data_IF_377028007870
#
_entry.id   IF_377028007870
#
_cell.length_a   1.000
_cell.length_b   1.000
_cell.length_c   1.000
_cell.angle_alpha   90.00
_cell.angle_beta   90.00
_cell.angle_gamma   90.00
#
_symmetry.space_group_name_H-M   'P 1'
#
loop_
_entity.id
_entity.type
_entity.pdbx_description
1 polymer ?
#
# COMPACT_ATOMS: atom_id res chain seq x y z
N UNK A 1 -46.77 22.38 30.68
CA UNK A 1 -45.12 22.76 30.09
C UNK A 1 -45.06 23.16 28.54
N UNK A 2 -45.21 24.18 28.31
CA UNK A 2 -44.95 25.34 27.05
C UNK A 2 -43.55 24.68 26.53
N UNK A 3 -43.26 24.39 25.42
CA UNK A 3 -42.40 23.68 24.49
C UNK A 3 -42.04 25.27 24.62
N UNK A 4 -40.54 25.88 24.07
CA UNK A 4 -39.94 26.49 23.52
C UNK A 4 -39.81 26.14 22.43
N UNK A 5 -40.57 26.59 21.57
CA UNK A 5 -40.16 26.63 19.67
C UNK A 5 -39.09 27.51 19.91
N UNK A 6 -38.12 27.13 19.35
CA UNK A 6 -36.86 27.87 18.89
C UNK A 6 -37.48 28.31 17.55
N UNK A 7 -37.83 29.55 17.77
CA UNK A 7 -38.35 30.30 15.92
C UNK A 7 -36.41 30.60 14.90
N UNK A 8 -36.44 29.76 14.62
CA UNK A 8 -35.43 29.58 13.51
C UNK A 8 -35.51 31.04 12.32
N UNK A 9 -35.00 32.14 12.86
CA UNK A 9 -35.20 33.09 11.93
C UNK A 9 -34.26 33.38 10.74
N UNK A 10 -35.23 32.64 9.57
CA UNK A 10 -34.74 32.69 8.84
C UNK A 10 -35.04 34.54 7.60
N UNK A 11 -34.07 34.51 6.67
CA UNK A 11 -33.43 35.54 5.61
C UNK A 11 -33.10 35.08 4.06
N UNK A 12 -33.67 36.14 3.24
CA UNK A 12 -33.91 35.41 1.68
C UNK A 12 -32.68 36.31 1.52
N UNK A 13 -31.61 35.05 0.48
CA UNK A 13 -30.35 35.93 0.08
C UNK A 13 -30.08 36.77 -1.05
N UNK A 14 -29.99 38.05 -1.38
CA UNK A 14 -30.66 39.14 -2.51
C UNK A 14 -29.69 38.48 -3.62
N UNK A 15 -28.62 37.69 -3.53
CA UNK A 15 -27.52 36.80 -4.54
C UNK A 15 -28.24 35.64 -5.10
N UNK A 16 -28.82 34.80 -4.37
CA UNK A 16 -28.98 33.28 -4.79
C UNK A 16 -30.59 33.48 -4.73
N UNK A 17 -31.45 34.07 -3.68
CA UNK A 17 -32.96 34.00 -3.69
C UNK A 17 -32.70 33.12 -2.29
N UNK A 18 -31.92 32.09 -1.90
CA UNK A 18 -32.08 31.24 -0.88
C UNK A 18 -32.44 31.57 0.55
N UNK A 19 -33.49 30.99 1.24
CA UNK A 19 -33.62 31.28 2.65
C UNK A 19 -32.56 30.82 3.71
N UNK A 20 -32.02 31.16 4.30
CA UNK A 20 -30.99 30.75 4.97
C UNK A 20 -31.34 31.24 6.33
N UNK A 21 -30.72 30.83 7.39
CA UNK A 21 -30.17 30.89 8.80
C UNK A 21 -29.84 32.46 9.21
N UNK A 22 -30.10 33.42 9.54
CA UNK A 22 -29.56 34.90 9.72
C UNK A 22 -28.03 34.87 10.30
N UNK A 23 -27.31 33.96 11.01
CA UNK A 23 -25.82 33.25 10.93
C UNK A 23 -25.39 33.35 9.78
N UNK A 24 -25.87 32.60 8.71
CA UNK A 24 -25.27 32.39 7.26
C UNK A 24 -25.04 33.86 6.50
N UNK A 25 -25.69 35.00 6.82
CA UNK A 25 -25.34 36.36 6.28
C UNK A 25 -24.45 37.18 6.89
N UNK A 26 -24.13 38.38 6.04
CA UNK A 26 -23.06 39.34 6.65
C UNK A 26 -23.49 40.27 7.76
N UNK A 27 -23.27 40.34 8.86
CA UNK A 27 -23.54 41.54 9.53
C UNK A 27 -24.22 42.59 8.58
N UNK A 28 -25.00 43.42 8.71
CA UNK A 28 -25.76 44.72 8.11
C UNK A 28 -26.12 44.50 6.63
N UNK A 29 -26.11 42.93 6.36
CA UNK A 29 -26.14 43.16 4.54
C UNK A 29 -27.29 41.93 4.48
N UNK A 30 -27.74 42.17 3.25
CA UNK A 30 -28.79 41.25 2.42
C UNK A 30 -28.28 39.47 1.79
N UNK A 31 -26.57 39.67 1.54
CA UNK A 31 -26.19 38.91 0.73
C UNK A 31 -25.82 38.22 2.20
N UNK A 32 -25.38 36.63 1.76
CA UNK A 32 -25.34 35.23 2.61
C UNK A 32 -23.58 35.59 2.25
N UNK A 33 -22.93 34.91 3.25
CA UNK A 33 -21.53 34.78 3.13
C UNK A 33 -20.50 33.76 2.19
N UNK A 34 -21.68 32.77 1.69
CA UNK A 34 -21.30 31.77 0.11
C UNK A 34 -21.17 32.70 -0.27
N UNK A 35 -22.07 33.97 -0.72
CA UNK A 35 -22.58 34.25 -2.42
C UNK A 35 -21.27 35.40 -1.85
N UNK A 36 -21.17 36.74 -0.88
CA UNK A 36 -20.17 37.82 -0.34
C UNK A 36 -18.70 36.87 -1.39
N UNK A 37 -18.70 35.44 -0.67
CA UNK A 37 -17.17 34.66 -0.62
C UNK A 37 -16.90 34.47 -2.47
N UNK A 38 -18.08 33.74 -2.84
CA UNK A 38 -17.84 33.76 -4.65
C UNK A 38 -17.59 34.70 -5.09
N UNK A 39 -17.71 36.37 -4.37
CA UNK A 39 -18.07 37.30 -5.51
C UNK A 39 -16.42 37.97 -5.16
N UNK A 40 -15.89 37.98 -3.52
CA UNK A 40 -14.21 38.32 -3.48
C UNK A 40 -13.30 36.97 -4.58
N UNK A 41 -13.66 35.84 -4.37
CA UNK A 41 -12.98 34.58 -5.26
C UNK A 41 -12.86 35.42 -6.90
N UNK A 42 -13.68 35.92 -7.63
CA UNK A 42 -14.54 35.84 -8.65
C UNK A 42 -13.53 37.04 -8.94
N UNK A 43 -13.63 38.41 -8.32
CA UNK A 43 -13.15 39.47 -8.32
C UNK A 43 -11.19 39.10 -8.03
N UNK A 44 -10.49 38.06 -7.19
CA UNK A 44 -9.65 37.54 -7.17
C UNK A 44 -8.85 37.16 -8.53
N UNK A 45 -9.84 36.04 -8.74
CA UNK A 45 -9.58 35.35 -10.80
C UNK A 45 -9.53 36.31 -11.34
N UNK A 46 -10.21 37.69 -11.49
CA UNK A 46 -10.31 38.55 -12.36
C UNK A 46 -8.87 39.67 -12.92
N UNK A 47 -8.14 39.64 -11.57
CA UNK A 47 -7.26 40.38 -11.86
C UNK A 47 -5.83 39.58 -12.59
N UNK A 48 -5.48 39.71 -13.77
CA UNK A 48 -4.34 39.62 -14.11
C UNK A 48 -2.94 40.23 -13.71
N UNK A 49 -1.82 39.22 -13.59
CA UNK A 49 -0.74 39.58 -13.09
C UNK A 49 0.30 39.99 -13.99
N UNK A 50 0.57 40.91 -14.16
CA UNK A 50 1.74 41.07 -14.95
C UNK A 50 3.13 40.57 -14.45
N UNK A 51 3.90 39.71 -14.41
CA UNK A 51 5.59 39.44 -14.35
C UNK A 51 6.45 39.94 -14.96
N UNK A 52 5.94 40.84 -15.95
CA UNK A 52 6.88 41.54 -16.38
C UNK A 52 7.48 42.81 -15.89
N UNK A 53 6.13 43.78 -14.77
CA UNK A 53 6.41 44.41 -13.67
C UNK A 53 6.96 44.13 -12.67
N UNK A 54 8.15 44.85 -12.06
CA UNK A 54 8.87 44.43 -10.75
C UNK A 54 8.60 45.41 -10.12
N UNK A 55 8.18 44.90 -8.54
CA UNK A 55 7.74 45.60 -7.14
C UNK A 55 8.53 45.99 -6.52
N UNK A 56 9.00 46.25 -5.35
CA UNK A 56 10.08 46.18 -4.45
C UNK A 56 9.09 45.89 -3.02
N UNK A 57 9.90 44.76 -2.37
CA UNK A 57 9.50 44.20 -1.50
C UNK A 57 9.61 45.14 -0.02
N UNK A 58 8.70 46.06 0.87
CA UNK A 58 8.62 46.62 1.90
C UNK A 58 9.51 45.79 3.05
N UNK A 59 9.85 44.34 3.13
CA UNK A 59 10.44 43.46 4.33
C UNK A 59 11.74 43.63 3.42
N UNK A 60 12.23 42.95 2.20
CA UNK A 60 13.34 42.44 2.38
C UNK A 60 14.05 43.38 1.42
N UNK A 61 13.25 44.67 0.82
CA UNK A 61 13.79 45.52 -0.23
C UNK A 61 14.23 45.31 -1.82
N UNK A 62 13.97 44.13 -1.60
CA UNK A 62 14.39 42.98 -3.30
C UNK A 62 13.40 43.57 -4.14
N UNK A 63 13.73 43.83 -5.54
CA UNK A 63 12.91 44.26 -6.86
C UNK A 63 12.69 42.80 -7.18
N UNK A 64 11.00 42.38 -7.19
CA UNK A 64 10.70 40.77 -7.39
C UNK A 64 9.22 41.08 -8.56
N UNK A 65 9.32 39.88 -9.38
CA UNK A 65 7.83 40.09 -10.09
C UNK A 65 6.33 40.17 -9.52
N UNK A 66 5.95 40.76 -9.72
CA UNK A 66 4.24 40.99 -9.19
C UNK A 66 3.75 39.90 -8.79
N UNK A 67 4.20 38.40 -9.73
CA UNK A 67 3.43 37.39 -9.13
C UNK A 67 4.26 36.86 -7.98
N UNK A 68 5.08 37.27 -7.41
CA UNK A 68 5.91 36.66 -5.86
C UNK A 68 5.54 37.29 -5.07
N UNK A 69 4.58 38.48 -5.35
CA UNK A 69 3.36 39.01 -4.34
C UNK A 69 2.37 38.17 -3.65
N UNK A 70 1.98 38.87 -2.93
CA UNK A 70 -0.05 38.46 -2.41
C UNK A 70 -0.32 39.71 -2.89
N UNK A 71 -1.28 39.36 -3.68
CA UNK A 71 -2.45 40.39 -4.43
C UNK A 71 -2.46 41.37 -3.34
N UNK A 72 -2.41 42.79 -3.80
CA UNK A 72 -2.87 43.85 -3.24
C UNK A 72 -1.92 43.95 -1.97
N UNK A 73 -1.01 43.90 -1.62
CA UNK A 73 0.50 43.72 -0.68
C UNK A 73 1.61 44.06 -1.01
N UNK A 74 2.57 44.99 -0.60
CA UNK A 74 3.79 45.45 -0.70
C UNK A 74 4.80 44.55 -0.09
N UNK A 75 4.47 43.25 0.34
CA UNK A 75 5.48 42.33 0.87
C UNK A 75 5.26 41.39 -0.03
N UNK A 76 6.55 40.53 -0.46
CA UNK A 76 6.49 39.79 -1.28
C UNK A 76 6.42 38.11 -0.56
N UNK A 77 5.51 37.25 -0.80
CA UNK A 77 5.58 35.57 -0.62
C UNK A 77 6.21 35.16 0.58
N UNK A 78 7.32 35.05 -0.06
CA UNK A 78 8.61 34.63 0.79
C UNK A 78 8.56 35.18 2.13
N UNK A 79 8.89 36.62 2.62
CA UNK A 79 9.16 37.48 3.89
C UNK A 79 7.41 37.46 4.54
N UNK A 80 6.33 37.41 3.96
CA UNK A 80 5.04 37.37 4.60
C UNK A 80 5.04 35.52 5.00
N UNK A 81 5.69 34.50 4.55
CA UNK A 81 5.47 33.40 5.00
C UNK A 81 6.81 32.96 6.08
N UNK A 82 7.55 33.60 5.85
CA UNK A 82 8.76 34.26 7.21
C UNK A 82 8.05 34.42 8.43
N UNK A 83 7.14 35.74 7.85
CA UNK A 83 7.08 36.29 9.26
C UNK A 83 5.91 35.25 10.12
N UNK A 84 4.81 34.66 8.95
CA UNK A 84 3.92 33.84 9.59
C UNK A 84 4.77 33.08 10.32
N UNK A 85 5.83 32.09 9.64
CA UNK A 85 6.42 31.02 10.68
C UNK A 85 7.41 31.59 12.06
N UNK A 86 7.83 33.12 12.09
CA UNK A 86 8.09 33.63 12.87
C UNK A 86 7.57 33.69 14.00
N UNK A 87 5.99 34.64 13.77
CA UNK A 87 4.53 34.51 14.59
C UNK A 87 4.20 33.53 15.34
N UNK A 88 4.09 32.00 14.53
CA UNK A 88 3.86 30.76 14.88
C UNK A 88 4.84 30.79 15.85
N UNK A 89 6.30 30.27 16.02
CA UNK A 89 7.41 30.31 16.97
C UNK A 89 7.31 30.84 17.97
N UNK A 90 7.56 32.47 18.19
CA UNK A 90 7.46 33.40 19.02
C UNK A 90 6.27 33.62 20.10
N UNK A 91 5.13 33.58 19.20
CA UNK A 91 3.86 33.45 20.10
C UNK A 91 3.05 32.52 20.12
N UNK A 92 3.42 32.09 21.39
CA UNK A 92 2.71 30.83 21.91
C UNK A 92 0.96 30.93 22.01
N UNK A 93 0.33 32.01 22.35
CA UNK A 93 -0.94 32.11 22.37
C UNK A 93 -1.40 31.97 21.29
N UNK A 94 -0.96 32.98 19.73
CA UNK A 94 -1.26 32.46 18.59
C UNK A 94 -1.11 30.97 18.05
N UNK A 95 0.13 30.07 18.18
CA UNK A 95 -0.04 28.78 18.39
C UNK A 95 -1.09 27.89 18.58
N UNK A 96 -0.96 28.17 20.33
CA UNK A 96 -2.25 27.73 20.47
C UNK A 96 -3.67 27.73 19.88
N UNK A 97 -3.88 28.84 19.83
CA UNK A 97 -5.22 29.20 18.83
C UNK A 97 -5.38 28.20 17.78
N UNK A 98 -4.51 28.12 16.87
CA UNK A 98 -3.91 27.60 15.79
C UNK A 98 -4.36 26.26 15.93
N UNK A 99 -3.78 25.64 16.42
CA UNK A 99 -3.69 24.27 16.80
C UNK A 99 -5.34 23.75 17.19
N UNK A 100 -5.96 24.92 18.33
CA UNK A 100 -6.99 24.79 18.54
C UNK A 100 -8.16 24.23 17.52
N UNK A 101 -7.89 25.32 16.76
CA UNK A 101 -9.00 25.82 15.47
C UNK A 101 -8.77 24.43 15.02
N UNK A 102 -7.46 24.30 14.30
CA UNK A 102 -7.16 23.06 13.30
C UNK A 102 -8.22 21.70 13.88
N UNK A 103 -8.31 21.57 15.52
CA UNK A 103 -8.36 20.06 15.80
C UNK A 103 -9.98 20.16 15.84
N UNK A 104 -10.49 21.17 16.18
CA UNK A 104 -12.05 21.41 16.22
C UNK A 104 -12.94 21.26 14.87
N UNK A 105 -11.64 21.67 13.78
CA UNK A 105 -12.41 21.57 12.63
C UNK A 105 -12.11 20.10 11.86
N UNK A 106 -10.89 19.27 12.35
CA UNK A 106 -10.61 18.12 12.24
C UNK A 106 -11.92 16.79 13.18
N UNK A 107 -12.03 17.60 13.97
CA UNK A 107 -13.03 16.46 15.01
C UNK A 107 -14.51 16.66 14.20
N UNK A 108 -15.03 17.95 13.88
CA UNK A 108 -15.93 18.74 13.22
C UNK A 108 -16.32 17.39 11.37
N UNK A 109 -14.78 17.63 11.16
CA UNK A 109 -15.18 16.71 9.69
C UNK A 109 -15.50 15.06 9.93
N UNK A 110 -14.47 14.42 10.94
CA UNK A 110 -14.82 13.28 11.56
C UNK A 110 -16.47 12.86 11.84
N UNK A 111 -16.87 13.75 12.41
CA UNK A 111 -18.28 13.48 12.85
C UNK A 111 -19.06 13.32 11.91
N UNK A 112 -19.16 15.09 11.18
CA UNK A 112 -19.77 14.73 9.53
C UNK A 112 -19.65 13.63 9.06
N UNK A 113 -18.37 13.34 8.79
CA UNK A 113 -17.99 11.74 7.63
C UNK A 113 -18.94 10.48 8.93
N UNK A 114 -19.27 10.56 10.19
CA UNK A 114 -19.87 9.87 11.02
C UNK A 114 -21.05 9.46 10.44
N UNK A 115 -21.55 10.78 10.52
CA UNK A 115 -22.99 10.78 9.94
C UNK A 115 -23.51 10.16 8.75
N UNK A 116 -23.08 11.48 7.34
CA UNK A 116 -22.94 10.58 5.76
C UNK A 116 -22.69 9.18 5.97
N UNK A 117 -21.67 8.35 6.91
CA UNK A 117 -21.65 6.74 6.87
C UNK A 117 -22.69 6.36 7.39
N UNK A 118 -23.10 6.99 8.36
CA UNK A 118 -24.89 5.99 9.29
C UNK A 118 -25.89 5.99 8.26
N UNK A 119 -26.08 7.39 7.71
CA UNK A 119 -26.72 7.85 6.55
C UNK A 119 -27.20 6.33 5.38
N UNK A 120 -25.82 6.57 5.32
CA UNK A 120 -25.78 5.77 3.81
C UNK A 120 -25.63 4.36 3.92
N UNK A 121 -24.70 4.08 4.63
CA UNK A 121 -24.43 2.75 5.07
C UNK A 121 -24.85 1.41 6.33
N UNK A 122 -25.74 2.16 7.22
CA UNK A 122 -26.09 1.92 8.54
C UNK A 122 -24.85 1.48 9.41
N UNK A 123 -25.15 1.52 10.35
CA UNK A 123 -24.40 1.26 11.90
C UNK A 123 -23.70 0.02 11.77
N UNK A 124 -24.25 -1.17 11.27
CA UNK A 124 -23.82 -2.52 11.32
C UNK A 124 -22.94 -2.94 10.11
N UNK A 125 -23.15 -1.80 9.54
CA UNK A 125 -22.66 -2.53 7.43
C UNK A 125 -21.39 -2.17 7.50
N UNK A 126 -20.73 -2.51 6.20
CA UNK A 126 -19.51 -1.41 5.84
C UNK A 126 -19.36 -2.56 4.36
N UNK A 127 -18.92 -0.84 3.36
CA UNK A 127 -18.83 -1.58 2.18
C UNK A 127 -17.28 -1.64 1.55
N UNK A 128 -17.04 -3.02 1.36
CA UNK A 128 -16.33 -3.84 0.72
C UNK A 128 -15.65 -3.41 -0.09
N UNK A 129 -14.26 -2.92 -0.07
CA UNK A 129 -13.62 -2.19 -1.36
C UNK A 129 -13.01 -2.53 -2.50
N UNK A 130 -13.72 -4.06 -2.25
CA UNK A 130 -13.64 -5.13 -4.11
C UNK A 130 -14.76 -5.07 -4.48
N UNK A 131 -15.67 -5.62 -3.90
CA UNK A 131 -17.34 -5.69 -4.57
C UNK A 131 -17.76 -4.99 -4.32
N UNK A 132 -18.05 -3.61 -3.68
CA UNK A 132 -18.12 -2.09 -3.35
C UNK A 132 -19.46 -2.75 -2.87
N UNK A 133 -20.46 -3.52 -2.43
CA UNK A 133 -21.23 -4.07 -1.94
C UNK A 133 -21.19 -3.50 -0.24
N UNK A 134 -22.33 -2.98 0.26
CA UNK A 134 -22.70 -3.11 1.38
C UNK A 134 -23.13 -3.96 2.12
N UNK A 135 -22.42 -4.45 3.31
CA UNK A 135 -22.35 -6.44 3.83
C UNK A 135 -22.17 -5.88 5.18
N UNK A 136 -23.05 -6.77 6.21
CA UNK A 136 -23.12 -6.60 7.57
C UNK A 136 -21.49 -7.03 7.95
N UNK A 137 -21.37 -6.28 8.94
CA UNK A 137 -19.75 -6.14 9.80
C UNK A 137 -19.07 -7.53 10.34
N UNK A 138 -19.96 -8.77 10.56
CA UNK A 138 -19.21 -9.89 10.58
C UNK A 138 -18.91 -10.48 9.25
N UNK A 139 -19.35 -10.09 8.47
CA UNK A 139 -18.42 -10.32 6.96
C UNK A 139 -17.59 -9.50 6.41
N UNK A 140 -16.74 -9.38 7.42
CA UNK A 140 -15.45 -8.87 7.22
C UNK A 140 -14.49 -9.50 8.31
N UNK A 141 -13.42 -9.55 8.39
CA UNK A 141 -12.59 -9.42 9.47
C UNK A 141 -11.80 -8.17 10.06
N UNK A 142 -11.45 -8.80 11.37
CA UNK A 142 -11.36 -7.32 12.16
C UNK A 142 -10.19 -6.15 11.18
N UNK A 143 -10.68 -5.26 10.91
CA UNK A 143 -9.79 -3.81 10.41
C UNK A 143 -9.60 -4.40 9.17
N UNK A 144 -10.25 -4.94 8.95
CA UNK A 144 -9.80 -5.42 7.21
C UNK A 144 -11.11 -4.36 5.92
N UNK A 145 -10.85 -4.03 5.33
CA UNK A 145 -11.80 -3.02 4.15
C UNK A 145 -12.22 -4.25 2.98
N UNK A 146 -11.51 -5.04 2.75
CA UNK A 146 -12.19 -6.26 1.70
C UNK A 146 -13.24 -7.29 2.49
N UNK A 147 -14.65 -7.50 1.91
CA UNK A 147 -14.87 -8.86 2.88
C UNK A 147 -14.65 -10.17 2.95
N UNK A 148 -14.80 -10.92 3.96
CA UNK A 148 -14.62 -12.16 3.87
C UNK A 148 -14.39 -13.12 2.77
N UNK A 149 -15.20 -13.05 1.58
CA UNK A 149 -15.46 -13.82 0.50
C UNK A 149 -14.80 -13.27 -0.54
N UNK A 150 -14.28 -11.97 -0.85
CA UNK A 150 -13.07 -11.24 -1.48
C UNK A 150 -11.76 -11.34 -1.37
N UNK A 151 -11.82 -11.36 0.35
CA UNK A 151 -10.66 -11.64 0.61
C UNK A 151 -9.96 -13.36 0.33
N UNK A 152 -11.25 -13.97 0.54
CA UNK A 152 -10.63 -15.57 0.00
C UNK A 152 -10.89 -15.94 -1.49
N UNK A 153 -11.38 -15.42 -2.16
CA UNK A 153 -11.16 -15.13 -3.77
C UNK A 153 -10.19 -14.49 -4.30
N UNK A 154 -9.50 -13.89 -3.38
CA UNK A 154 -8.37 -12.83 -3.85
C UNK A 154 -7.19 -13.95 -4.35
N UNK A 155 -6.49 -14.28 -5.17
CA UNK A 155 -5.65 -14.56 -5.68
C UNK A 155 -4.62 -14.83 -5.00
N UNK A 156 -3.68 -13.45 -4.39
CA UNK A 156 -2.97 -12.77 -4.00
C UNK A 156 -2.60 -13.30 -2.16
N UNK A 157 -3.97 -13.41 -1.69
CA UNK A 157 -4.36 -14.01 -0.32
C UNK A 157 -4.40 -15.46 -0.44
N UNK A 158 -4.83 -16.66 -1.79
CA UNK A 158 -4.71 -17.63 -1.31
C UNK A 158 -3.37 -17.72 -1.64
N UNK A 159 -2.68 -17.36 -2.48
CA UNK A 159 -0.97 -17.60 -2.40
C UNK A 159 -0.36 -17.64 -1.37
N UNK A 160 -0.68 -16.40 -0.50
CA UNK A 160 -0.38 -16.15 1.21
C UNK A 160 -0.83 -17.51 2.07
N UNK A 161 -2.28 -17.76 1.77
CA UNK A 161 -1.98 -18.91 2.52
C UNK A 161 -1.47 -20.16 2.20
N UNK A 162 -1.78 -20.37 1.06
CA UNK A 162 -0.65 -22.10 0.19
C UNK A 162 0.69 -22.25 1.04
N UNK A 163 1.46 -20.55 1.00
CA UNK A 163 2.66 -20.72 1.52
C UNK A 163 2.80 -20.86 3.01
N UNK A 164 2.20 -20.05 3.73
CA UNK A 164 1.47 -20.95 5.14
C UNK A 164 1.23 -22.13 5.54
N UNK A 165 0.16 -22.92 4.90
CA UNK A 165 -0.03 -23.82 5.03
C UNK A 165 1.12 -24.48 4.57
N UNK A 166 1.56 -24.86 3.29
CA UNK A 166 2.80 -25.68 3.48
C UNK A 166 3.65 -25.69 4.54
N UNK A 167 4.34 -24.73 4.91
CA UNK A 167 5.44 -24.72 5.79
C UNK A 167 5.07 -25.46 7.46
N UNK A 168 3.09 -24.79 7.81
CA UNK A 168 2.65 -25.62 8.81
C UNK A 168 2.83 -27.41 8.69
N UNK A 169 2.44 -27.66 7.28
CA UNK A 169 2.17 -29.27 7.50
C UNK A 169 3.36 -29.72 7.58
N UNK A 170 4.47 -28.90 7.29
CA UNK A 170 6.02 -29.84 7.00
C UNK A 170 6.85 -29.99 8.46
N UNK A 171 6.27 -29.03 9.14
CA UNK A 171 6.95 -28.61 10.45
C UNK A 171 6.32 -27.86 11.50
N UNK A 172 6.82 -28.53 12.61
CA UNK A 172 6.34 -27.59 13.92
C UNK A 172 6.96 -26.53 14.32
N UNK A 173 5.84 -24.93 13.54
CA UNK A 173 6.38 -24.13 13.06
C UNK A 173 6.40 -23.17 14.36
N UNK A 174 7.72 -22.59 14.96
CA UNK A 174 8.09 -21.65 15.96
C UNK A 174 8.57 -20.10 15.21
N UNK A 175 8.79 -20.10 14.18
CA UNK A 175 8.72 -18.57 13.57
C UNK A 175 7.89 -18.11 12.82
N UNK A 176 8.28 -16.88 12.30
CA UNK A 176 6.78 -16.65 11.39
C UNK A 176 6.95 -17.07 9.98
N UNK A 177 6.28 -17.16 9.05
CA UNK A 177 6.30 -17.41 7.59
C UNK A 177 7.57 -16.84 6.94
N UNK A 178 7.68 -15.57 7.26
CA UNK A 178 8.48 -14.98 6.61
C UNK A 178 9.83 -15.35 6.46
N UNK A 179 10.28 -15.50 7.63
CA UNK A 179 11.76 -15.91 8.36
C UNK A 179 12.26 -17.15 7.78
N UNK A 180 11.31 -18.54 7.09
CA UNK A 180 11.57 -19.50 6.86
C UNK A 180 11.44 -18.80 5.04
N UNK A 181 10.78 -18.48 4.68
CA UNK A 181 10.88 -17.67 3.18
C UNK A 181 12.23 -17.11 2.78
N UNK A 182 13.01 -16.27 3.82
CA UNK A 182 14.04 -15.24 3.85
C UNK A 182 13.75 -14.06 3.32
N UNK A 183 12.62 -13.92 3.19
CA UNK A 183 11.78 -12.60 2.15
C UNK A 183 10.88 -12.56 2.16
N UNK A 184 9.58 -11.17 1.99
CA UNK A 184 8.64 -11.13 1.76
C UNK A 184 7.80 -12.19 1.06
N UNK A 185 6.42 -11.83 1.17
CA UNK A 185 5.62 -12.44 0.21
C UNK A 185 5.22 -11.42 -1.28
N UNK A 186 5.76 -10.56 -1.27
CA UNK A 186 5.52 -9.58 -2.15
C UNK A 186 6.95 -10.04 -3.37
N UNK A 187 7.96 -10.14 -2.59
CA UNK A 187 9.42 -11.12 -3.34
C UNK A 187 9.56 -11.71 -3.68
N UNK A 188 8.65 -13.29 -2.97
CA UNK A 188 8.52 -14.08 -2.98
C UNK A 188 7.79 -14.62 -4.79
N UNK A 189 6.71 -13.94 -4.55
CA UNK A 189 5.90 -13.81 -5.68
C UNK A 189 6.31 -13.20 -7.06
N UNK A 190 7.20 -12.15 -6.79
CA UNK A 190 8.01 -11.63 -8.18
C UNK A 190 8.91 -12.58 -8.56
N UNK A 191 9.47 -13.41 -7.82
CA UNK A 191 10.40 -14.32 -7.85
C UNK A 191 9.70 -15.73 -8.58
N UNK A 192 8.79 -15.98 -8.13
CA UNK A 192 7.80 -17.48 -8.72
C UNK A 192 7.42 -16.84 -10.09
N UNK A 193 7.16 -16.08 -10.34
CA UNK A 193 6.35 -15.36 -11.36
C UNK A 193 7.03 -14.68 -12.59
N UNK A 194 8.60 -14.76 -11.99
CA UNK A 194 9.85 -14.31 -13.19
C UNK A 194 9.89 -16.07 -13.39
N UNK A 195 9.37 -16.05 -15.07
CA UNK A 195 9.56 -17.10 -15.75
C UNK A 195 8.92 -16.98 -17.22
N UNK A 196 9.37 -17.71 -18.21
CA UNK A 196 8.69 -17.43 -19.69
C UNK A 196 7.55 -18.21 -19.76
N UNK A 197 7.03 -18.87 -18.79
CA UNK A 197 6.13 -20.08 -19.25
C UNK A 197 5.03 -19.64 -18.74
N UNK A 198 4.11 -18.48 -18.83
CA UNK A 198 3.11 -17.91 -18.81
C UNK A 198 2.35 -18.82 -17.61
N UNK A 199 2.92 -18.42 -16.60
CA UNK A 199 2.58 -18.68 -15.48
C UNK A 199 2.00 -17.99 -14.62
N UNK A 200 1.01 -17.64 -14.48
CA UNK A 200 0.51 -16.51 -13.12
C UNK A 200 -0.58 -17.30 -11.95
N UNK A 201 -1.13 -16.27 -11.10
CA UNK A 201 -1.72 -16.81 -9.89
C UNK A 201 -3.36 -17.73 -10.37
N UNK A 202 -3.46 -16.93 -11.12
CA UNK A 202 -4.97 -17.46 -11.62
C UNK A 202 -4.83 -18.72 -12.06
N UNK A 203 -3.93 -18.82 -12.80
CA UNK A 203 -4.16 -20.32 -13.59
C UNK A 203 -2.94 -21.70 -13.08
N UNK A 204 -2.55 -20.86 -11.44
CA UNK A 204 -1.70 -21.83 -9.96
C UNK A 204 -2.92 -22.82 -9.64
N UNK A 205 -2.33 -23.91 -9.58
CA UNK A 205 -3.01 -25.24 -9.16
C UNK A 205 -3.64 -25.94 -9.68
N UNK A 206 -3.69 -25.83 -11.07
CA UNK A 206 -4.39 -26.19 -11.91
C UNK A 206 -2.81 -26.43 -13.50
N UNK A 207 -2.48 -25.86 -14.11
CA UNK A 207 -1.57 -25.67 -15.19
C UNK A 207 -0.14 -25.56 -14.39
N UNK A 208 0.37 -24.92 -13.11
CA UNK A 208 1.39 -25.20 -12.52
C UNK A 208 1.58 -25.17 -10.77
N UNK A 209 2.89 -25.37 -10.33
CA UNK A 209 2.69 -25.66 -9.15
C UNK A 209 3.98 -25.16 -8.71
N UNK A 210 3.85 -24.34 -7.14
CA UNK A 210 5.28 -24.28 -6.75
C UNK A 210 6.19 -25.42 -6.14
N UNK A 211 7.33 -25.83 -6.34
CA UNK A 211 7.83 -26.56 -5.52
C UNK A 211 9.58 -26.58 -5.17
N UNK A 212 10.05 -27.32 -4.37
CA UNK A 212 10.95 -27.59 -3.56
C UNK A 212 12.03 -28.13 -4.64
N UNK A 213 13.54 -27.07 -4.77
CA UNK A 213 14.28 -27.69 -6.22
C UNK A 213 15.30 -28.82 -5.57
N UNK A 214 15.98 -28.75 -4.19
CA UNK A 214 16.10 -29.83 -3.58
C UNK A 214 14.87 -30.60 -2.61
N UNK A 215 14.31 -31.13 -2.67
CA UNK A 215 13.18 -31.63 -1.96
C UNK A 215 13.44 -31.66 -0.59
N UNK A 216 12.25 -32.16 0.33
CA UNK A 216 12.27 -31.40 1.83
C UNK A 216 12.46 -32.84 2.06
N UNK A 217 12.68 -33.75 1.36
CA UNK A 217 13.25 -35.16 2.02
C UNK A 217 14.11 -35.26 2.18
N UNK A 218 15.15 -34.62 1.39
CA UNK A 218 17.05 -34.27 1.34
C UNK A 218 17.16 -33.44 2.73
N UNK A 219 16.57 -32.88 3.37
CA UNK A 219 16.87 -32.37 4.86
C UNK A 219 16.32 -32.66 6.17
N UNK A 220 17.29 -32.57 6.69
CA UNK A 220 16.65 -32.66 8.53
C UNK A 220 16.22 -31.88 8.91
N UNK A 221 14.22 -32.12 8.79
CA UNK A 221 13.30 -30.52 9.75
C UNK A 221 13.42 -30.39 11.00
N UNK A 222 14.14 -31.28 11.72
CA UNK A 222 14.61 -31.19 13.47
C UNK A 222 15.26 -30.35 13.38
N UNK A 223 16.32 -29.97 12.37
CA UNK A 223 17.34 -29.16 12.58
C UNK A 223 16.59 -27.12 12.20
N UNK A 224 16.56 -26.42 12.68
CA UNK A 224 16.34 -25.04 12.63
C UNK A 224 16.84 -24.54 11.69
N UNK A 225 18.30 -24.58 11.38
CA UNK A 225 18.87 -24.11 9.79
C UNK A 225 18.49 -24.86 8.50
N UNK A 226 18.58 -26.25 8.79
CA UNK A 226 18.03 -26.82 7.81
C UNK A 226 16.91 -26.30 7.26
N UNK A 227 15.53 -26.22 8.25
CA UNK A 227 14.34 -25.50 7.73
C UNK A 227 14.39 -24.17 7.14
N UNK A 228 15.30 -23.42 7.65
CA UNK A 228 15.43 -22.06 6.96
C UNK A 228 15.95 -21.83 5.24
N UNK A 229 16.97 -23.32 5.05
CA UNK A 229 17.48 -23.35 3.81
C UNK A 229 16.59 -24.30 2.73
N UNK A 230 15.60 -25.13 3.40
CA UNK A 230 14.44 -25.43 2.51
C UNK A 230 13.41 -25.21 2.55
N UNK A 231 12.75 -24.33 3.08
CA UNK A 231 11.65 -23.15 2.95
C UNK A 231 12.21 -22.07 2.43
N UNK A 232 13.12 -21.56 1.55
CA UNK A 232 13.93 -20.31 1.55
C UNK A 232 13.29 -20.15 0.25
N UNK A 233 13.06 -19.13 -0.53
CA UNK A 233 12.63 -18.80 -1.90
C UNK A 233 13.17 -19.15 -2.96
N UNK A 234 14.68 -19.37 -2.50
CA UNK A 234 15.77 -19.88 -3.63
C UNK A 234 15.70 -21.35 -3.76
N UNK A 235 15.61 -21.93 -2.55
CA UNK A 235 15.04 -23.73 -2.98
C UNK A 235 13.60 -23.77 -3.46
N UNK A 236 13.15 -22.97 -4.29
CA UNK A 236 11.26 -23.18 -4.78
C UNK A 236 11.75 -22.17 -6.27
N UNK A 237 10.61 -23.03 -7.03
CA UNK A 237 10.58 -22.77 -8.73
C UNK A 237 9.73 -23.05 -8.86
N UNK A 238 8.41 -22.65 -9.94
CA UNK A 238 7.65 -22.81 -10.78
C UNK A 238 7.59 -24.35 -11.63
N UNK A 239 6.82 -25.01 -11.23
CA UNK A 239 6.80 -25.86 -12.27
C UNK A 239 5.13 -26.78 -12.65
N UNK A 240 5.26 -27.00 -14.20
CA UNK A 240 3.73 -27.50 -14.51
C UNK A 240 3.73 -28.84 -13.46
N UNK A 241 1.93 -29.04 -13.42
CA UNK A 241 1.41 -29.89 -12.80
C UNK A 241 2.35 -31.04 -13.09
N UNK A 242 2.11 -31.42 -14.82
CA UNK A 242 2.70 -32.62 -15.13
C UNK A 242 4.08 -33.54 -14.49
N UNK A 243 4.76 -32.11 -15.04
CA UNK A 243 6.41 -32.52 -14.21
C UNK A 243 6.72 -32.78 -12.89
N UNK A 244 6.01 -31.84 -12.29
CA UNK A 244 5.52 -31.88 -10.64
C UNK A 244 5.24 -33.06 -10.23
N UNK A 245 4.66 -34.11 -10.80
CA UNK A 245 3.79 -35.26 -10.39
C UNK A 245 4.86 -36.48 -11.00
N UNK A 246 5.56 -36.27 -11.78
CA UNK A 246 6.77 -36.95 -12.31
C UNK A 246 8.13 -36.67 -11.72
N UNK A 247 8.14 -35.64 -11.16
CA UNK A 247 9.78 -35.21 -9.79
C UNK A 247 9.57 -36.05 -8.62
N UNK A 248 8.35 -36.15 -8.12
CA UNK A 248 8.24 -36.53 -7.07
C UNK A 248 8.82 -36.10 -5.87
N UNK A 249 9.92 -36.84 -4.95
CA UNK A 249 11.06 -36.75 -4.36
C UNK A 249 12.41 -36.82 -4.83
N UNK A 250 12.59 -36.92 -6.25
CA UNK A 250 13.80 -37.22 -7.21
C UNK A 250 14.65 -36.21 -6.82
N UNK A 251 16.06 -36.38 -6.82
CA UNK A 251 16.76 -35.06 -7.13
C UNK A 251 16.60 -35.41 -9.04
N UNK A 252 17.01 -34.31 -9.81
CA UNK A 252 17.13 -33.93 -10.81
C UNK A 252 18.17 -32.87 -11.30
N UNK A 253 19.34 -33.24 -11.60
CA UNK A 253 20.40 -32.79 -11.65
C UNK A 253 20.45 -31.99 -13.11
N UNK A 254 19.99 -31.70 -14.01
CA UNK A 254 19.99 -30.76 -14.81
C UNK A 254 18.50 -29.84 -14.76
N UNK A 255 18.13 -30.16 -13.64
CA UNK A 255 16.82 -28.98 -13.62
C UNK A 255 17.38 -28.07 -12.34
N UNK A 256 17.79 -29.38 -11.61
CA UNK A 256 18.71 -28.01 -10.48
C UNK A 256 19.91 -26.64 -10.78
N UNK A 257 20.63 -27.29 -11.71
CA UNK A 257 21.43 -26.64 -12.34
C UNK A 257 20.82 -25.36 -12.98
N UNK A 258 19.87 -25.63 -13.64
CA UNK A 258 18.97 -24.82 -14.18
C UNK A 258 18.46 -23.71 -13.69
N UNK A 259 17.82 -23.81 -12.41
CA UNK A 259 17.34 -23.06 -11.70
C UNK A 259 18.31 -22.43 -10.88
N UNK A 260 19.62 -23.09 -10.34
CA UNK A 260 20.90 -22.04 -9.78
C UNK A 260 20.90 -21.44 -10.82
N UNK A 261 21.26 -21.60 -11.88
CA UNK A 261 21.56 -20.30 -13.07
C UNK A 261 20.47 -19.30 -13.27
N UNK A 262 19.31 -19.77 -13.70
CA UNK A 262 18.53 -18.85 -13.47
C UNK A 262 18.17 -17.85 -11.94
N UNK A 263 18.50 -18.61 -10.99
CA UNK A 263 18.56 -18.01 -9.79
C UNK A 263 19.70 -16.70 -9.37
N UNK A 264 20.85 -17.37 -10.45
CA UNK A 264 21.92 -16.06 -10.19
C UNK A 264 21.67 -14.66 -11.20
N UNK A 265 20.99 -14.87 -12.43
CA UNK A 265 20.72 -14.25 -13.48
C UNK A 265 19.69 -13.22 -12.73
N UNK A 266 18.78 -14.03 -11.96
CA UNK A 266 17.85 -12.94 -10.92
C UNK A 266 18.26 -12.20 -9.87
N UNK A 267 19.52 -12.85 -9.03
CA UNK A 267 20.40 -11.84 -7.86
C UNK A 267 21.04 -11.18 -9.03
N UNK A 268 21.22 -11.25 -9.67
CA UNK A 268 22.37 -10.11 -10.70
C UNK A 268 21.06 -9.04 -10.73
N UNK A 269 20.57 -9.12 -11.79
CA UNK A 269 19.23 -8.18 -11.94
C UNK A 269 18.84 -7.42 -11.12
N UNK A 270 18.44 -7.82 -9.82
CA UNK A 270 17.85 -7.29 -8.55
C UNK A 270 19.00 -6.89 -7.76
N UNK A 271 20.04 -6.64 -7.96
CA UNK A 271 21.48 -6.95 -7.61
C UNK A 271 21.39 -7.21 -5.63
N UNK A 272 21.09 -8.18 -5.69
CA UNK A 272 21.14 -9.14 -4.41
C UNK A 272 22.44 -10.03 -4.33
N UNK A 273 22.87 -10.28 -3.26
CA UNK A 273 23.84 -10.84 -3.01
C UNK A 273 23.29 -12.33 -2.82
N UNK A 274 24.11 -13.22 -3.44
CA UNK A 274 23.48 -14.98 -3.19
C UNK A 274 24.39 -15.26 -1.71
N UNK A 275 23.35 -16.23 -1.36
CA UNK A 275 24.18 -16.02 0.23
C UNK A 275 25.03 -17.52 0.23
N UNK A 276 26.22 -17.78 0.43
CA UNK A 276 27.14 -18.93 0.47
C UNK A 276 26.27 -20.55 1.18
N UNK A 277 25.32 -20.25 1.43
CA UNK A 277 24.81 -21.80 1.58
C UNK A 277 24.13 -22.27 0.37
N UNK A 278 23.40 -21.62 -0.04
CA UNK A 278 23.04 -21.76 -1.64
C UNK A 278 23.95 -21.51 -2.73
N UNK A 279 24.75 -21.13 -2.69
CA UNK A 279 26.21 -21.72 -3.47
C UNK A 279 26.40 -23.15 -3.20
N UNK A 280 26.92 -23.45 -2.18
CA UNK A 280 27.21 -24.64 -1.65
C UNK A 280 25.98 -25.74 -1.74
N UNK A 281 24.79 -25.25 -1.39
CA UNK A 281 23.60 -26.15 -1.43
C UNK A 281 23.73 -26.75 -3.09
N UNK A 282 23.47 -25.78 -4.46
CA UNK A 282 23.36 -26.39 -5.65
C UNK A 282 24.84 -26.69 -6.51
N UNK A 283 25.58 -26.24 -6.23
CA UNK A 283 26.95 -26.82 -6.37
C UNK A 283 27.32 -28.41 -6.03
N UNK A 284 27.15 -28.34 -4.28
CA UNK A 284 27.17 -29.58 -3.90
C UNK A 284 26.60 -30.86 -4.17
N UNK A 285 25.27 -30.62 -5.26
CA UNK A 285 24.33 -31.70 -5.32
C UNK A 285 24.66 -33.10 -5.70
N UNK A 286 25.76 -33.09 -6.22
CA UNK A 286 26.67 -34.55 -6.34
C UNK A 286 26.70 -35.16 -5.59
N UNK A 287 27.14 -34.84 -4.12
CA UNK A 287 26.70 -35.74 -3.06
C UNK A 287 25.49 -35.88 -2.40
N UNK A 288 24.66 -34.90 -2.94
CA UNK A 288 23.25 -35.48 -2.40
C UNK A 288 22.81 -37.04 -2.79
N UNK A 289 23.80 -37.01 -4.03
CA UNK A 289 23.30 -38.61 -5.07
C UNK A 289 24.36 -39.47 -5.15
N UNK A 290 25.51 -39.44 -4.44
CA UNK A 290 26.81 -39.96 -4.21
C UNK A 290 27.07 -40.33 -5.55
N UNK A 291 27.20 -39.56 -6.65
CA UNK A 291 27.73 -39.31 -7.78
C UNK A 291 29.01 -38.03 -8.23
N UNK A 292 29.87 -38.13 -8.47
CA UNK A 292 31.06 -37.00 -8.45
C UNK A 292 30.41 -36.27 -10.03
N UNK A 293 31.11 -35.01 -10.22
CA UNK A 293 30.45 -34.15 -11.24
C UNK A 293 31.87 -33.69 -11.52
N UNK A 294 31.66 -33.85 -13.08
CA UNK A 294 32.56 -32.84 -13.57
C UNK A 294 32.30 -31.64 -14.14
N UNK A 295 32.75 -30.30 -14.01
CA UNK A 295 31.82 -29.08 -14.53
C UNK A 295 31.96 -29.46 -15.57
N UNK A 296 31.09 -29.08 -16.46
CA UNK A 296 30.65 -28.52 -17.85
C UNK A 296 29.48 -27.92 -18.07
N UNK A 297 29.20 -26.68 -18.12
CA UNK A 297 28.40 -25.76 -18.69
C UNK A 297 26.75 -25.42 -18.13
N UNK A 298 25.87 -24.62 -18.16
CA UNK A 298 25.16 -23.72 -18.11
C UNK A 298 23.82 -24.57 -18.07
N UNK A 299 23.07 -24.49 -16.93
CA UNK A 299 22.15 -25.21 -16.38
C UNK A 299 20.34 -24.87 -16.53
N UNK A 300 19.44 -25.15 -16.92
CA UNK A 300 18.18 -25.13 -16.83
C UNK A 300 17.05 -25.76 -15.59
N UNK A 301 15.99 -25.10 -15.95
CA UNK A 301 14.80 -24.98 -14.31
C UNK A 301 14.07 -26.12 -14.28
N UNK A 302 13.38 -26.67 -13.64
CA UNK A 302 12.06 -26.91 -13.46
C UNK A 302 12.24 -27.91 -11.60
N UNK A 303 10.91 -27.28 -11.55
CA UNK A 303 10.19 -28.09 -10.47
C UNK A 303 10.25 -28.76 -9.28
N UNK A 304 9.02 -28.42 -8.49
CA UNK A 304 8.26 -29.53 -7.77
C UNK A 304 7.30 -28.44 -6.82
N UNK A 305 6.14 -28.07 -6.82
CA UNK A 305 5.18 -28.30 -5.62
C UNK A 305 3.61 -28.23 -5.83
N UNK A 306 3.43 -29.25 -5.42
CA UNK A 306 2.26 -29.38 -5.26
C UNK A 306 1.25 -30.82 -4.13
N UNK A 307 1.96 -31.22 -3.21
CA UNK A 307 0.81 -31.45 -2.62
C UNK A 307 1.18 -30.67 -0.89
N UNK A 308 0.00 -29.84 -0.68
CA UNK A 308 -1.11 -29.74 0.40
C UNK A 308 -2.34 -28.70 -0.27
N UNK A 309 -2.80 -29.30 -0.92
CA UNK A 309 -4.33 -28.55 -1.86
C UNK A 309 -5.40 -28.22 -0.57
#
# INVERSE_FOLDING_TARGET
MVGDTNIISVKDCSRCGEKKEFDKFIKKRNICKTCDNARKINKYKAIVIDNSINQQCTDCNENKPMGDFIRTRTICKACNNKNRRNRYQTNEEHRLKLIKTASEFKHAKVIERREIKLQTIGENNKKCSCCSEIKSMDKFRHNRLKCKTCERDDPLEKFKRCIRSRIWYAIDKNMHTIEYLGCSSTEYLQWILHNDKNYTLENRGKIWHIDHVIPLARFDLDDEQQQLIAFNWRNTMPLSAQENLSKNRKIIIPQIEEHYHHLLEYHKEKNIEMPQEFIDLFRNVAKLTGKSLEPSLPLTCGNACEELG
#
